data_IF_071721568209
#
_entry.id   IF_071721568209
#
_cell.length_a   1.000
_cell.length_b   1.000
_cell.length_c   1.000
_cell.angle_alpha   90.00
_cell.angle_beta   90.00
_cell.angle_gamma   90.00
#
_symmetry.space_group_name_H-M   'P 1'
#
loop_
_entity.id
_entity.type
_entity.pdbx_description
1 polymer ?
#
# COMPACT_ATOMS: atom_id res chain seq x y z
N UNK A 1 23.90 3.80 12.40
CA UNK A 1 23.53 2.33 13.01
C UNK A 1 22.76 1.88 11.90
N UNK A 2 22.39 0.19 11.55
CA UNK A 2 21.85 -0.34 10.37
C UNK A 2 20.11 0.73 10.22
N UNK A 3 19.32 0.81 11.31
CA UNK A 3 18.20 1.29 11.47
C UNK A 3 18.28 2.73 10.60
N UNK A 4 19.29 3.57 10.82
CA UNK A 4 19.55 5.01 10.03
C UNK A 4 19.92 4.62 8.95
N UNK A 5 20.23 3.92 8.10
CA UNK A 5 20.89 2.93 6.80
C UNK A 5 19.25 2.44 6.03
N UNK A 6 18.34 1.61 6.86
CA UNK A 6 17.29 1.28 6.36
C UNK A 6 16.13 2.84 5.75
N UNK A 7 16.38 3.42 6.74
CA UNK A 7 15.97 4.91 6.92
C UNK A 7 15.94 5.78 5.96
N UNK A 8 17.36 5.61 5.17
CA UNK A 8 17.81 6.22 4.04
C UNK A 8 17.15 5.99 2.65
N UNK A 9 18.12 4.59 2.34
CA UNK A 9 17.30 3.87 1.76
C UNK A 9 15.42 4.06 1.40
N UNK A 10 14.36 4.02 2.44
CA UNK A 10 13.40 3.64 2.30
C UNK A 10 12.55 5.65 2.33
N UNK A 11 13.59 6.09 2.07
CA UNK A 11 13.07 7.68 2.18
C UNK A 11 12.56 8.09 0.88
N UNK A 12 13.24 7.85 -0.47
CA UNK A 12 12.45 8.34 -1.37
C UNK A 12 10.66 7.62 -2.06
N UNK A 13 10.85 6.14 -1.38
CA UNK A 13 9.46 5.38 -1.19
C UNK A 13 8.98 6.36 -0.41
N UNK A 14 8.93 6.40 0.89
CA UNK A 14 8.17 7.29 2.24
C UNK A 14 7.41 9.07 1.44
N UNK A 15 8.73 9.48 0.54
CA UNK A 15 8.66 10.51 -0.03
C UNK A 15 7.12 10.51 -0.86
N UNK A 16 7.56 9.72 -1.79
CA UNK A 16 6.07 9.37 -2.72
C UNK A 16 4.69 8.90 -1.96
N UNK A 17 4.99 7.89 -1.19
CA UNK A 17 3.38 7.57 -0.31
C UNK A 17 2.87 8.72 0.26
N UNK A 18 3.69 9.81 1.49
CA UNK A 18 3.03 11.08 1.47
C UNK A 18 2.59 11.71 0.63
N UNK A 19 3.35 11.63 -0.57
CA UNK A 19 2.60 12.77 -1.85
C UNK A 19 1.50 12.20 -2.27
N UNK A 20 0.81 10.70 -2.61
CA UNK A 20 0.01 10.26 -2.53
C UNK A 20 -1.02 10.46 -1.77
N UNK A 21 -0.96 10.28 -0.69
CA UNK A 21 -2.04 10.65 0.32
C UNK A 21 -2.47 11.56 0.24
N UNK A 22 -1.69 12.83 0.32
CA UNK A 22 -1.77 14.27 0.47
C UNK A 22 -2.78 14.62 -1.08
N UNK A 23 -2.16 13.49 -1.80
CA UNK A 23 -2.96 14.21 -2.78
C UNK A 23 -4.64 13.31 -2.60
N UNK A 24 -4.46 11.84 -2.13
CA UNK A 24 -6.01 11.12 -2.10
C UNK A 24 -6.98 12.16 -1.08
N UNK A 25 -6.39 13.14 0.29
CA UNK A 25 -6.80 13.45 1.28
C UNK A 25 -7.68 14.62 0.75
N UNK A 26 -6.81 15.04 0.06
CA UNK A 26 -7.34 16.80 -0.51
C UNK A 26 -8.58 16.36 -1.30
N UNK A 27 -8.72 15.05 -2.73
CA UNK A 27 -9.73 14.75 -3.04
C UNK A 27 -10.28 14.41 -2.14
N UNK A 28 -10.39 14.15 -1.17
CA UNK A 28 -11.42 13.21 -0.16
C UNK A 28 -11.63 11.79 -0.84
N UNK A 29 -10.46 11.18 -1.34
CA UNK A 29 -10.38 9.58 -1.36
C UNK A 29 -9.86 8.82 -0.04
N UNK A 30 -8.76 9.43 0.39
CA UNK A 30 -8.59 8.83 1.56
C UNK A 30 -9.07 9.78 3.04
N UNK A 31 -9.47 9.21 4.12
CA UNK A 31 -9.38 9.96 5.25
C UNK A 31 -8.68 10.79 5.59
N UNK A 32 -8.76 11.92 6.60
CA UNK A 32 -7.84 13.13 6.93
C UNK A 32 -7.74 13.27 8.42
N UNK A 33 -8.37 12.50 8.96
CA UNK A 33 -7.53 11.99 10.19
C UNK A 33 -6.78 12.56 10.66
N UNK A 34 -5.81 12.19 10.20
CA UNK A 34 -4.42 12.09 10.35
C UNK A 34 -3.14 12.84 9.08
N UNK A 35 -2.39 13.39 9.68
CA UNK A 35 -1.61 13.92 8.57
C UNK A 35 -0.79 12.71 7.67
N UNK A 36 -0.88 13.15 6.22
CA UNK A 36 0.10 12.20 5.42
C UNK A 36 0.81 11.80 5.63
N UNK A 37 1.63 11.99 6.50
CA UNK A 37 3.12 11.57 6.84
C UNK A 37 2.76 10.33 8.14
N UNK A 38 2.32 11.05 8.91
CA UNK A 38 1.83 10.19 9.93
C UNK A 38 0.89 8.70 9.36
N UNK A 39 0.01 8.88 8.68
CA UNK A 39 -0.98 7.92 7.88
C UNK A 39 0.00 7.02 7.10
N UNK A 40 1.10 7.41 6.46
CA UNK A 40 1.65 6.57 5.24
C UNK A 40 2.81 5.64 6.41
N UNK A 41 3.40 6.28 7.58
CA UNK A 41 4.01 5.38 8.85
C UNK A 41 3.06 4.37 9.35
N UNK A 42 1.92 4.26 9.40
CA UNK A 42 0.74 3.33 10.09
C UNK A 42 0.96 1.88 9.03
N UNK A 43 0.27 2.72 7.59
CA UNK A 43 0.36 1.65 6.69
C UNK A 43 1.97 1.18 6.32
N UNK A 44 2.82 1.88 6.47
CA UNK A 44 4.25 0.92 6.64
C UNK A 44 4.18 -0.04 7.33
N UNK A 45 3.85 0.23 8.08
CA UNK A 45 4.12 -1.13 9.93
C UNK A 45 3.27 -1.77 9.71
N UNK A 46 1.74 -1.86 8.91
CA UNK A 46 0.80 -2.47 8.54
C UNK A 46 1.38 -3.55 7.45
N UNK A 47 1.90 -2.98 6.42
CA UNK A 47 2.53 -4.15 5.34
C UNK A 47 3.53 -5.12 6.22
N UNK A 48 4.52 -4.68 6.70
CA UNK A 48 5.40 -5.17 7.37
C UNK A 48 5.11 -6.28 8.13
N UNK A 49 4.23 -5.54 8.90
CA UNK A 49 3.28 -6.95 9.77
C UNK A 49 2.91 -7.80 8.83
N UNK A 50 2.15 -7.80 7.99
CA UNK A 50 1.36 -8.39 7.38
C UNK A 50 2.11 -9.73 6.31
N UNK A 51 3.03 -8.53 5.84
CA UNK A 51 4.53 -9.56 4.73
C UNK A 51 5.02 -10.64 5.89
N UNK A 52 5.21 -10.27 7.53
CA UNK A 52 5.89 -11.41 8.66
C UNK A 52 4.75 -12.44 8.64
N UNK A 53 2.99 -12.06 8.40
CA UNK A 53 2.39 -13.10 8.83
C UNK A 53 2.55 -14.52 7.26
N UNK A 54 2.66 -13.58 5.85
CA UNK A 54 2.67 -14.14 4.88
C UNK A 54 3.75 -15.13 4.75
N UNK A 55 5.22 -14.61 5.38
CA UNK A 55 6.47 -15.24 5.50
C UNK A 55 6.49 -16.31 6.55
N UNK A 56 5.24 -16.39 7.55
CA UNK A 56 5.55 -17.45 8.87
C UNK A 56 4.46 -18.45 8.03
N UNK A 57 3.67 -18.50 6.60
CA UNK A 57 2.63 -19.09 6.39
C UNK A 57 1.25 -18.97 7.40
N UNK A 58 1.25 -18.14 7.67
CA UNK A 58 -0.29 -17.46 8.74
C UNK A 58 -1.16 -17.24 8.05
N UNK A 59 -0.55 -16.05 6.77
CA UNK A 59 -1.46 -15.88 5.75
C UNK A 59 -1.00 -16.02 4.29
N UNK A 60 -2.15 -16.38 3.93
CA UNK A 60 -1.73 -16.92 2.01
C UNK A 60 -2.18 -15.59 1.52
N UNK A 61 -1.50 -14.70 1.04
CA UNK A 61 -1.50 -13.75 -0.40
C UNK A 61 -0.71 -13.25 -1.18
N UNK A 62 -1.51 -12.77 -2.32
CA UNK A 62 -0.72 -12.51 -3.78
C UNK A 62 -0.34 -11.03 -3.49
N UNK A 63 -1.03 -10.49 -2.65
CA UNK A 63 -0.67 -9.09 -2.01
C UNK A 63 -1.83 -8.43 -2.32
N UNK A 64 -3.03 -9.18 -3.34
CA UNK A 64 -4.43 -8.16 -3.51
C UNK A 64 -5.17 -8.41 -2.05
N UNK A 65 -4.75 -9.28 -1.25
CA UNK A 65 -5.81 -9.07 0.31
C UNK A 65 -4.89 -8.13 0.87
N UNK A 66 -4.09 -7.79 1.06
CA UNK A 66 -2.60 -6.49 1.30
C UNK A 66 -3.06 -5.49 1.07
N UNK A 67 -3.28 -5.26 -0.05
CA UNK A 67 -3.46 -4.19 -0.94
C UNK A 67 -4.70 -3.93 -0.42
N UNK A 68 -6.14 -4.67 -0.73
CA UNK A 68 -7.29 -4.18 0.41
C UNK A 68 -7.57 -3.28 0.92
N UNK A 69 -6.71 -4.38 2.19
CA UNK A 69 -6.20 -3.86 3.63
C UNK A 69 -6.40 -2.53 3.95
N UNK A 70 -5.15 -2.51 3.05
CA UNK A 70 -4.51 -0.98 3.16
C UNK A 70 -5.43 0.20 2.65
N UNK A 71 -5.95 -0.28 1.76
CA UNK A 71 -7.19 0.84 0.75
C UNK A 71 -8.14 1.29 2.57
N UNK A 72 -8.77 0.18 2.78
CA UNK A 72 -9.87 0.01 3.61
C UNK A 72 -8.95 0.92 4.74
N UNK A 73 -7.71 0.78 5.51
CA UNK A 73 -7.58 1.31 6.82
C UNK A 73 -7.40 2.90 6.09
N UNK A 74 -7.04 2.68 4.88
CA UNK A 74 -7.20 4.39 4.18
C UNK A 74 -8.08 5.22 4.28
N UNK A 75 -9.75 4.57 4.34
CA UNK A 75 -10.67 4.96 4.50
C UNK A 75 -11.39 4.77 3.28
N UNK A 76 -11.20 4.06 2.35
CA UNK A 76 -11.57 3.25 0.96
C UNK A 76 -12.76 2.68 1.42
N UNK A 77 -14.07 2.54 1.67
CA UNK A 77 -15.23 1.63 1.47
C UNK A 77 -14.76 -0.21 0.81
N UNK A 78 -14.96 -0.95 1.47
CA UNK A 78 -14.38 -2.23 1.45
C UNK A 78 -14.82 -2.73 -0.25
N UNK A 79 -15.76 -2.15 -0.71
CA UNK A 79 -16.41 -2.96 -2.19
C UNK A 79 -15.61 -2.08 -3.05
N UNK A 80 -15.04 -0.70 -3.25
CA UNK A 80 -14.32 0.03 -4.15
C UNK A 80 -13.17 -0.62 -3.68
N UNK A 81 -12.63 -1.19 -2.58
CA UNK A 81 -11.43 -1.21 -2.38
C UNK A 81 -10.63 -2.57 -3.55
N UNK A 82 -11.63 -3.43 -3.07
CA UNK A 82 -11.44 -4.57 -4.08
C UNK A 82 -11.70 -4.39 -5.37
N UNK A 83 -12.45 -3.60 -6.00
CA UNK A 83 -12.54 -3.32 -7.63
C UNK A 83 -11.49 -2.75 -7.80
N UNK A 84 -10.99 -1.64 -6.99
CA UNK A 84 -9.52 -1.02 -7.62
C UNK A 84 -8.68 -1.85 -7.92
N UNK A 85 -8.28 -2.89 -6.48
CA UNK A 85 -7.01 -3.94 -6.52
C UNK A 85 -7.78 -4.60 -7.61
N UNK A 86 -8.58 -5.52 -8.39
CA UNK A 86 -9.29 -6.32 -9.35
C UNK A 86 -8.69 -5.52 -10.58
N UNK A 87 -9.17 -4.42 -10.69
CA UNK A 87 -8.07 -3.53 -11.90
C UNK A 87 -6.72 -3.21 -11.88
N UNK A 88 -6.30 -2.93 -10.77
CA UNK A 88 -4.81 -2.86 -11.09
C UNK A 88 -3.95 -4.44 -11.32
N UNK A 89 -4.99 -4.77 -10.84
CA UNK A 89 -4.11 -6.57 -10.52
C UNK A 89 -4.21 -7.09 -12.34
N UNK A 90 -5.13 -7.04 -12.76
CA UNK A 90 -5.71 -6.60 -13.85
C UNK A 90 -4.34 -6.11 -14.92
N UNK A 91 -4.34 -5.33 -14.93
CA UNK A 91 -3.88 -4.48 -15.84
C UNK A 91 -1.64 -4.54 -15.48
N UNK A 92 -1.74 -5.22 -13.94
CA UNK A 92 -0.13 -5.14 -14.05
C UNK A 92 0.15 -6.93 -14.56
N UNK A 93 -1.17 -7.78 -14.47
CA UNK A 93 -0.66 -8.53 -15.64
C UNK A 93 -0.90 -9.15 -16.93
N UNK A 94 -1.55 -7.84 -17.57
CA UNK A 94 -1.52 -7.58 -18.43
C UNK A 94 -0.83 -6.78 -19.38
N UNK A 95 0.11 -6.02 -18.59
CA UNK A 95 1.56 -5.16 -18.63
C UNK A 95 2.75 -6.20 -18.32
N UNK A 96 2.99 -7.03 -17.79
CA UNK A 96 3.75 -8.65 -17.48
C UNK A 96 3.86 -9.50 -18.85
N UNK A 97 2.66 -9.95 -19.26
CA UNK A 97 2.01 -10.97 -20.79
C UNK A 97 2.47 -9.70 -21.61
N UNK A 98 3.12 -8.23 -21.41
CA UNK A 98 3.42 -7.65 -23.08
C UNK A 98 5.14 -7.81 -22.72
N UNK A 99 5.35 -7.73 -21.88
CA UNK A 99 6.97 -8.17 -21.38
C UNK A 99 7.54 -8.83 -21.79
N UNK A 100 6.92 -10.32 -21.45
CA UNK A 100 7.14 -12.14 -21.96
C UNK A 100 7.19 -12.20 -22.98
N UNK A 101 6.84 -11.38 -24.09
CA UNK A 101 6.22 -11.85 -25.48
C UNK A 101 6.64 -11.03 -26.66
#
# INVERSE_FOLDING_TARGET
>A
SGLERVGEILEPARVRVTAILERGQRDGVFHSHLPPAAMGAGLEAMTVALLEEVNTGALEDDGTRTAVAMLIAAGVPEKQARVVVDDVAAAVAAAEAVADG
#
